data_IF_990366326156
#
_entry.id   IF_990366326156
#
_cell.length_a   1.000
_cell.length_b   1.000
_cell.length_c   1.000
_cell.angle_alpha   90.00
_cell.angle_beta   90.00
_cell.angle_gamma   90.00
#
_symmetry.space_group_name_H-M   'P 1'
#
loop_
_entity.id
_entity.type
_entity.pdbx_description
1 polymer ?
#
# COMPACT_ATOMS: atom_id res chain seq x y z
N UNK A 1 19.18 4.96 13.01
CA UNK A 1 19.26 5.07 11.33
C UNK A 1 20.00 3.96 10.81
N UNK A 2 19.50 3.16 10.26
CA UNK A 2 20.46 2.03 9.18
C UNK A 2 19.91 1.87 7.83
N UNK A 3 20.79 2.00 6.72
CA UNK A 3 20.52 2.01 5.27
C UNK A 3 20.37 0.17 5.05
N UNK A 4 19.61 0.07 4.09
CA UNK A 4 18.84 -1.40 3.82
C UNK A 4 18.98 -1.72 2.17
N UNK A 5 20.05 -2.47 1.39
CA UNK A 5 19.66 -2.68 0.69
C UNK A 5 18.33 -3.50 -0.25
N UNK A 6 17.72 -4.10 -1.20
CA UNK A 6 16.75 -5.04 -1.75
C UNK A 6 16.98 -5.96 -0.79
N UNK A 7 17.49 -6.76 -0.40
CA UNK A 7 17.60 -8.00 0.51
C UNK A 7 17.67 -7.42 1.85
N UNK A 8 18.24 -6.61 2.07
CA UNK A 8 18.20 -6.26 3.43
C UNK A 8 16.64 -5.75 3.96
N UNK A 9 16.13 -5.23 2.98
CA UNK A 9 14.73 -4.78 3.70
C UNK A 9 13.70 -5.73 3.63
N UNK A 10 13.79 -6.75 2.64
CA UNK A 10 13.01 -8.11 2.85
C UNK A 10 13.21 -8.34 3.96
N UNK A 11 14.40 -9.08 5.01
CA UNK A 11 14.76 -9.79 5.47
C UNK A 11 14.38 -9.07 7.01
N UNK A 12 14.20 -7.55 6.37
CA UNK A 12 14.02 -6.44 8.40
C UNK A 12 12.67 -6.53 8.27
N UNK A 13 11.84 -6.37 6.99
CA UNK A 13 10.40 -6.53 6.72
C UNK A 13 9.71 -8.12 7.65
N UNK A 14 10.46 -9.14 7.20
CA UNK A 14 10.01 -10.48 7.94
C UNK A 14 10.45 -10.33 9.41
N UNK A 15 11.95 -10.20 9.92
CA UNK A 15 11.70 -9.99 11.65
C UNK A 15 11.46 -9.43 11.87
N UNK A 16 10.46 -7.46 11.66
CA UNK A 16 9.51 -6.80 12.35
C UNK A 16 8.14 -7.59 11.92
N UNK A 17 7.72 -8.08 11.12
CA UNK A 17 5.90 -8.24 11.02
C UNK A 17 6.03 -9.85 11.89
N UNK A 18 7.44 -10.74 11.89
CA UNK A 18 6.83 -11.59 13.03
C UNK A 18 6.91 -11.10 14.30
N UNK A 19 7.25 -10.20 14.73
CA UNK A 19 7.04 -9.55 16.09
C UNK A 19 6.34 -8.37 16.50
N UNK A 20 5.68 -8.36 15.36
CA UNK A 20 4.66 -7.03 15.61
C UNK A 20 3.54 -7.82 16.00
N UNK A 21 2.47 -6.86 17.02
CA UNK A 21 1.25 -7.66 17.74
C UNK A 21 0.66 -6.69 17.57
N UNK A 22 0.52 -5.14 17.75
CA UNK A 22 -0.35 -4.30 17.69
C UNK A 22 -0.41 -3.26 16.66
N UNK A 23 -0.25 -3.07 15.62
CA UNK A 23 0.10 -1.99 14.72
C UNK A 23 1.17 -2.52 13.72
N UNK A 24 0.35 -2.57 12.47
CA UNK A 24 1.12 -3.09 11.15
C UNK A 24 0.46 -1.28 10.34
N UNK A 25 1.33 -0.91 9.72
CA UNK A 25 0.33 0.23 9.21
C UNK A 25 1.67 0.55 7.63
N UNK A 26 1.06 -0.25 6.64
CA UNK A 26 2.11 0.49 5.00
C UNK A 26 1.42 1.15 4.40
N UNK A 27 2.45 1.86 3.87
CA UNK A 27 2.11 3.28 3.53
C UNK A 27 2.99 2.67 1.66
N UNK A 28 2.54 2.64 0.47
CA UNK A 28 3.41 2.56 -0.85
C UNK A 28 2.12 2.67 -2.12
N UNK A 29 3.00 3.53 -2.81
CA UNK A 29 2.40 3.85 -4.00
C UNK A 29 1.67 2.57 -4.92
N UNK A 30 2.98 1.92 -5.20
CA UNK A 30 2.00 0.77 -5.94
C UNK A 30 2.40 -0.38 -4.71
N UNK A 31 0.91 -1.36 -4.94
CA UNK A 31 0.81 -2.72 -4.53
C UNK A 31 0.32 -3.67 -5.22
N UNK A 32 0.73 -4.90 -5.16
CA UNK A 32 0.53 -6.40 -5.94
C UNK A 32 -0.01 -7.25 -4.39
N UNK A 33 -0.82 -7.89 -5.17
CA UNK A 33 -1.36 -8.97 -4.20
C UNK A 33 -0.17 -10.13 -3.56
N UNK A 34 0.34 -10.62 -4.56
CA UNK A 34 1.66 -11.15 -4.02
C UNK A 34 2.64 -10.95 -2.90
N UNK A 35 2.79 -9.36 -3.05
CA UNK A 35 3.71 -8.67 -2.03
C UNK A 35 3.07 -8.86 -0.82
N UNK A 36 1.84 -8.44 -0.53
CA UNK A 36 0.61 -8.36 0.84
C UNK A 36 0.76 -9.90 1.07
N UNK A 37 -0.07 -10.72 0.42
CA UNK A 37 0.34 -12.24 1.28
C UNK A 37 1.91 -12.44 1.70
N UNK A 38 2.85 -12.43 0.89
CA UNK A 38 3.83 -12.67 1.56
C UNK A 38 4.47 -11.60 3.14
N UNK A 39 3.70 -10.29 3.08
CA UNK A 39 3.59 -9.96 4.42
C UNK A 39 2.86 -10.78 5.58
N UNK A 40 1.39 -11.00 4.72
CA UNK A 40 0.79 -11.91 6.40
C UNK A 40 1.52 -13.24 6.27
N UNK A 41 1.88 -14.12 5.49
CA UNK A 41 2.37 -15.27 5.56
C UNK A 41 3.43 -15.08 6.36
N UNK A 42 4.26 -14.15 6.67
CA UNK A 42 5.33 -13.82 7.66
C UNK A 42 4.71 -12.95 9.29
N UNK A 43 3.39 -12.88 9.42
CA UNK A 43 3.24 -12.69 10.98
C UNK A 43 2.79 -14.25 11.28
N UNK A 44 3.49 -13.60 12.53
CA UNK A 44 3.76 -15.20 13.94
C UNK A 44 2.59 -15.02 14.33
N UNK A 45 1.84 -13.95 14.90
CA UNK A 45 1.00 -13.52 16.14
C UNK A 45 -0.16 -12.67 15.44
N UNK A 46 -1.33 -12.63 15.95
CA UNK A 46 -2.76 -11.26 15.57
C UNK A 46 -1.96 -10.49 15.86
N UNK A 47 -2.01 -9.43 14.87
CA UNK A 47 -1.70 -7.87 14.54
C UNK A 47 -3.00 -6.96 14.89
N UNK A 48 -3.47 -6.46 16.11
CA UNK A 48 -4.73 -6.06 16.22
C UNK A 48 -5.33 -5.32 15.05
N UNK A 49 -4.39 -3.86 14.67
CA UNK A 49 -4.42 -3.13 14.07
C UNK A 49 -3.40 -3.45 12.57
N UNK A 50 -4.50 -3.67 11.34
CA UNK A 50 -3.66 -3.78 9.92
C UNK A 50 -4.31 -2.57 8.77
N UNK A 51 -3.22 -1.60 8.67
CA UNK A 51 -3.56 -0.83 7.55
C UNK A 51 -3.07 -0.41 6.36
N UNK A 52 -3.55 -0.02 4.82
CA UNK A 52 -3.00 -0.27 4.01
C UNK A 52 -3.06 0.84 3.32
N UNK A 53 -2.08 1.75 2.94
CA UNK A 53 -2.28 2.68 2.03
C UNK A 53 -1.82 2.74 0.95
N UNK A 54 -2.75 3.06 -0.56
CA UNK A 54 -1.91 2.52 -1.92
C UNK A 54 -2.58 3.61 -2.68
N UNK A 55 -1.71 4.07 -3.97
CA UNK A 55 -2.46 4.80 -4.87
C UNK A 55 -3.40 4.38 -5.72
N UNK A 56 -4.44 3.98 -6.10
CA UNK A 56 -5.05 3.84 -6.71
C UNK A 56 -5.68 4.16 -7.60
N UNK A 57 -5.23 4.71 -8.57
CA UNK A 57 -5.40 5.37 -9.92
C UNK A 57 -5.49 4.24 -11.07
N UNK A 58 -6.92 4.62 -11.66
CA UNK A 58 -7.32 3.24 -12.36
C UNK A 58 -6.06 3.34 -13.42
N UNK A 59 -5.75 4.14 -13.98
CA UNK A 59 -4.28 3.79 -15.34
C UNK A 59 -3.31 2.88 -14.57
N UNK A 60 -2.71 3.37 -12.79
CA UNK A 60 -1.93 2.35 -12.33
C UNK A 60 -2.55 0.64 -12.24
N UNK A 61 -3.69 0.93 -12.29
CA UNK A 61 -4.09 -0.62 -12.40
C UNK A 61 -4.73 -1.38 -13.60
N UNK A 62 -4.75 -0.59 -14.51
CA UNK A 62 -4.50 -1.07 -16.18
C UNK A 62 -3.07 -1.46 -16.70
N UNK A 63 -2.49 -0.42 -16.37
CA UNK A 63 -0.92 -0.71 -16.54
C UNK A 63 -0.01 -1.76 -15.70
N UNK A 64 -1.00 -2.37 -14.31
CA UNK A 64 -1.05 -3.65 -13.99
C UNK A 64 0.56 -3.10 -12.42
N UNK A 65 0.57 -1.66 -12.10
CA UNK A 65 1.12 -1.54 -11.40
C UNK A 65 0.85 -1.18 -9.84
N UNK A 66 -0.55 -1.79 -9.89
CA UNK A 66 -1.37 -2.25 -8.64
C UNK A 66 -2.39 -2.98 -8.81
N UNK A 67 -2.90 -4.00 -8.13
CA UNK A 67 -3.92 -5.02 -8.14
C UNK A 67 -5.15 -4.64 -8.09
N UNK A 68 -5.97 -4.47 -8.64
CA UNK A 68 -7.90 -4.24 -8.52
C UNK A 68 -7.74 -5.21 -6.99
N UNK A 69 -7.96 -6.25 -7.24
CA UNK A 69 -8.49 -7.21 -6.08
C UNK A 69 -7.70 -6.88 -4.98
N UNK A 70 -6.92 -6.24 -4.51
CA UNK A 70 -6.36 -5.76 -3.17
C UNK A 70 -7.48 -5.66 -2.28
N UNK A 71 -8.62 -4.89 -2.51
CA UNK A 71 -9.36 -4.81 -1.70
C UNK A 71 -10.20 -5.93 -1.00
N UNK A 72 -10.52 -6.99 -1.80
CA UNK A 72 -11.13 -7.88 -1.46
C UNK A 72 -10.28 -8.84 -0.38
N UNK A 73 -8.91 -8.59 -0.85
CA UNK A 73 -7.93 -9.55 0.01
C UNK A 73 -8.05 -9.05 1.36
N UNK A 74 -7.81 -7.63 1.35
CA UNK A 74 -7.58 -6.67 2.84
C UNK A 74 -8.80 -7.16 3.16
N UNK A 75 -10.04 -6.66 3.21
CA UNK A 75 -10.93 -6.93 3.71
C UNK A 75 -11.15 -8.67 4.16
N UNK A 76 -11.06 -9.74 3.41
CA UNK A 76 -10.84 -10.99 3.75
C UNK A 76 -9.72 -11.41 4.87
N UNK A 77 -8.71 -10.55 5.20
CA UNK A 77 -7.42 -10.78 6.18
C UNK A 77 -7.22 -9.80 7.21
N UNK A 78 -8.05 -9.01 7.45
CA UNK A 78 -8.61 -7.95 8.62
C UNK A 78 -7.85 -6.90 8.08
N UNK A 79 -7.25 -6.24 6.94
CA UNK A 79 -7.24 -4.79 6.62
C UNK A 79 -7.65 -3.67 6.47
N UNK A 80 -7.70 -2.99 7.05
CA UNK A 80 -8.49 -1.68 6.88
C UNK A 80 -7.28 -0.93 5.30
N UNK A 81 -7.97 -1.06 3.91
CA UNK A 81 -7.46 -0.28 2.73
C UNK A 81 -7.85 1.05 2.74
N UNK A 82 -6.60 2.07 2.58
CA UNK A 82 -7.30 3.36 2.18
C UNK A 82 -6.35 4.11 0.75
N UNK A 83 -7.05 4.74 0.26
CA UNK A 83 -6.66 5.21 -0.95
C UNK A 83 -6.32 6.62 -1.42
N UNK A 84 -5.52 6.91 -1.58
CA UNK A 84 -4.74 8.60 -2.04
C UNK A 84 -4.05 8.61 -3.35
N UNK A 85 -4.60 9.32 -4.16
CA UNK A 85 -4.51 9.68 -5.72
C UNK A 85 -3.06 10.52 -5.65
N UNK A 86 -2.60 11.02 -5.03
CA UNK A 86 -1.46 12.07 -4.93
C UNK A 86 -0.43 10.68 -4.32
N UNK A 87 -0.18 9.81 -3.68
CA UNK A 87 0.56 9.29 -2.59
C UNK A 87 1.89 8.35 -3.89
N UNK A 88 2.99 9.26 -3.23
CA UNK A 88 3.80 8.27 -4.23
C UNK A 88 5.07 7.62 -2.55
N UNK A 89 4.42 7.95 -1.51
CA UNK A 89 5.75 7.38 -0.71
C UNK A 89 5.71 5.95 0.04
N UNK A 90 6.37 5.66 0.29
CA UNK A 90 6.91 3.71 0.58
C UNK A 90 7.36 3.46 2.03
N UNK A 91 6.68 3.18 2.70
CA UNK A 91 7.11 3.38 4.47
C UNK A 91 5.65 2.15 5.09
N UNK A 92 6.67 1.45 5.57
CA UNK A 92 6.21 0.53 6.62
C UNK A 92 6.74 0.67 7.96
N UNK A 93 5.73 0.93 8.87
CA UNK A 93 5.48 0.93 10.10
C UNK A 93 4.62 -0.16 11.36
N UNK A 94 5.98 -0.61 11.99
CA UNK A 94 5.30 -2.02 13.06
C UNK A 94 5.37 -1.30 14.51
N UNK A 95 4.45 -1.51 15.09
CA UNK A 95 3.77 -0.91 16.13
C UNK A 95 4.00 0.16 16.60
N UNK A 96 4.18 0.89 15.95
CA UNK A 96 3.94 2.26 16.32
C UNK A 96 5.47 2.94 16.69
N UNK A 97 6.43 2.03 16.25
CA UNK A 97 7.67 1.76 17.25
C UNK A 97 9.20 2.26 16.50
N UNK A 98 8.90 1.22 15.18
CA UNK A 98 9.55 1.28 14.23
C UNK A 98 9.21 1.59 12.62
N UNK A 99 10.32 1.85 11.64
CA UNK A 99 9.40 2.30 10.24
C UNK A 99 11.02 1.24 9.13
N UNK A 100 10.22 1.48 7.90
CA UNK A 100 11.50 0.92 7.02
C UNK A 100 10.95 2.08 6.24
N UNK A 101 11.81 3.23 5.47
CA UNK A 101 11.35 4.32 4.49
C UNK A 101 11.71 4.19 3.54
N UNK A 102 11.73 4.39 2.29
CA UNK A 102 12.49 4.03 1.23
C UNK A 102 12.06 4.19 -0.36
N UNK A 103 12.66 3.51 -0.55
CA UNK A 103 12.25 3.46 -2.38
C UNK A 103 11.41 2.11 -2.94
N UNK A 104 11.20 0.96 -1.65
CA UNK A 104 10.92 -0.09 -1.84
C UNK A 104 9.46 0.01 -1.86
N UNK A 105 8.41 -0.16 -3.14
CA UNK A 105 6.85 -0.16 -2.52
C UNK A 105 6.78 -1.79 -2.47
N UNK A 106 5.25 -1.71 -1.99
CA UNK A 106 4.89 -3.50 -1.51
C UNK A 106 4.47 -4.04 -2.81
N UNK A 107 5.72 -4.46 -3.56
CA UNK A 107 5.28 -5.26 -4.50
C UNK A 107 6.55 -6.69 -4.91
N UNK A 108 6.86 -7.41 -5.47
CA UNK A 108 7.26 -8.37 -5.89
C UNK A 108 9.03 -7.80 -6.31
N UNK A 109 8.69 -7.07 -7.37
CA UNK A 109 10.23 -6.91 -7.79
C UNK A 109 10.78 -5.49 -6.41
N UNK A 110 9.87 -5.06 -5.89
CA UNK A 110 10.23 -3.73 -4.68
C UNK A 110 10.83 -4.42 -3.47
N UNK A 111 10.18 -5.81 -3.15
CA UNK A 111 10.59 -6.58 -2.27
C UNK A 111 11.33 -7.57 -2.33
N UNK A 112 12.05 -7.78 -3.38
CA UNK A 112 13.13 -8.58 -3.57
C UNK A 112 12.26 -10.01 -3.78
N UNK A 113 11.06 -10.50 -4.35
CA UNK A 113 10.51 -11.70 -4.25
C UNK A 113 10.57 -12.34 -6.29
N UNK A 114 11.58 -11.20 -6.31
CA UNK A 114 11.07 -11.96 -7.98
C UNK A 114 12.91 -12.12 -8.31
N UNK A 115 13.15 -12.73 -9.10
CA UNK A 115 14.66 -13.06 -9.99
C UNK A 115 15.60 -11.78 -10.44
N UNK A 116 14.50 -11.10 -10.84
CA UNK A 116 14.54 -9.46 -11.50
C UNK A 116 13.69 -8.87 -10.80
N UNK A 117 13.97 -8.63 -9.52
CA UNK A 117 13.69 -7.06 -8.72
C UNK A 117 14.31 -6.38 -9.27
N UNK A 118 14.01 -5.48 -8.53
CA UNK A 118 14.42 -3.68 -8.73
C UNK A 118 15.85 -3.55 -7.84
N UNK A 119 16.52 -2.55 -7.71
CA UNK A 119 17.71 -2.48 -6.72
C UNK A 119 17.17 -1.14 -5.87
N UNK A 120 17.02 -1.81 -4.87
CA UNK A 120 15.88 -0.68 -3.76
C UNK A 120 16.83 -0.35 -2.74
N UNK A 121 16.73 1.73 -2.17
CA UNK A 121 17.64 1.67 -1.16
C UNK A 121 16.73 1.94 0.08
N UNK A 122 16.69 1.74 1.02
CA UNK A 122 15.37 2.49 2.62
C UNK A 122 16.36 2.79 3.71
N UNK A 123 16.09 2.90 4.57
CA UNK A 123 16.90 3.33 5.62
C UNK A 123 14.97 2.72 6.84
N UNK A 124 15.87 2.05 8.28
CA UNK A 124 15.46 1.80 9.27
C UNK A 124 15.65 2.61 10.45
N UNK A 125 14.57 3.21 11.00
CA UNK A 125 14.24 4.31 12.15
C UNK A 125 13.12 3.54 12.50
N UNK A 126 13.80 4.02 14.18
CA UNK A 126 12.83 4.32 15.20
C UNK A 126 11.88 5.54 14.55
N UNK A 127 10.35 5.56 15.46
CA UNK A 127 9.46 6.59 14.68
C UNK A 127 9.11 7.42 16.20
N UNK A 128 9.72 8.52 16.44
CA UNK A 128 8.40 9.31 17.60
C UNK A 128 7.29 10.14 16.87
N UNK A 129 7.00 10.58 18.26
CA UNK A 129 5.42 10.66 18.25
C UNK A 129 5.48 11.98 17.24
N UNK A 130 6.47 12.67 16.88
CA UNK A 130 6.30 14.00 16.06
C UNK A 130 6.01 13.02 14.27
N UNK A 131 6.70 12.24 14.23
CA UNK A 131 6.57 10.98 12.83
C UNK A 131 5.38 10.77 12.81
N UNK A 132 4.71 9.66 13.94
CA UNK A 132 3.33 9.52 14.06
C UNK A 132 2.97 10.61 13.86
N UNK A 133 2.72 11.28 14.42
CA UNK A 133 1.92 12.63 13.97
C UNK A 133 1.31 12.62 12.16
N UNK A 134 2.68 12.94 11.78
CA UNK A 134 2.25 12.96 9.98
C UNK A 134 2.03 11.97 9.25
N UNK A 135 2.30 10.68 10.14
CA UNK A 135 1.94 8.94 9.16
C UNK A 135 0.11 9.34 9.82
N UNK A 136 -0.79 9.63 10.99
CA UNK A 136 -1.88 9.18 11.77
C UNK A 136 -2.41 10.58 10.38
N UNK A 137 -1.47 11.67 9.91
CA UNK A 137 -2.40 12.78 8.87
C UNK A 137 -2.46 12.50 8.02
N UNK A 138 -1.56 11.65 7.35
CA UNK A 138 -1.34 10.77 5.94
C UNK A 138 -2.98 10.10 5.96
N UNK A 139 -3.27 9.02 6.85
CA UNK A 139 -4.20 8.38 7.18
C UNK A 139 -5.88 9.20 7.53
N UNK A 140 -5.66 10.09 7.87
CA UNK A 140 -7.04 11.01 8.29
C UNK A 140 -7.14 11.67 6.69
N UNK A 141 -6.06 11.72 6.29
CA UNK A 141 -6.71 12.57 4.37
C UNK A 141 -6.81 11.80 4.07
N UNK A 142 -6.97 10.71 3.82
CA UNK A 142 -6.79 9.31 2.79
C UNK A 142 -8.45 9.31 2.79
N UNK A 143 -8.81 8.35 1.76
CA UNK A 143 -10.24 7.79 1.81
C UNK A 143 -10.10 6.22 2.04
N UNK A 144 -11.25 6.11 3.36
CA UNK A 144 -10.96 4.60 3.47
C UNK A 144 -11.70 4.05 2.47
N UNK A 145 -11.84 3.01 1.86
CA UNK A 145 -12.08 2.20 0.74
C UNK A 145 -13.05 1.29 1.34
N UNK A 146 -14.58 1.61 0.72
CA UNK A 146 -15.98 0.43 1.19
C UNK A 146 -16.22 -0.06 -0.12
N UNK A 147 -17.08 -1.34 0.51
CA UNK A 147 -17.64 -1.89 -0.42
C UNK A 147 -18.77 -1.09 -1.38
N UNK A 148 -19.07 -0.01 -1.44
CA UNK A 148 -20.11 1.26 -2.13
C UNK A 148 -18.61 1.38 -3.06
N UNK A 149 -17.52 1.95 -2.80
CA UNK A 149 -16.64 3.00 -3.72
C UNK A 149 -15.80 1.77 -4.31
N UNK A 150 -15.96 0.63 -3.71
CA UNK A 150 -14.75 -0.16 -4.46
C UNK A 150 -15.96 -1.16 -5.83
N UNK A 151 -17.53 -0.92 -5.33
CA UNK A 151 -18.03 -1.37 -6.50
C UNK A 151 -18.48 -0.46 -7.23
N UNK A 152 -17.69 0.93 -7.14
CA UNK A 152 -18.38 2.39 -8.28
C UNK A 152 -17.13 2.07 -8.85
N UNK A 153 -15.89 1.89 -8.45
CA UNK A 153 -14.51 1.81 -9.21
C UNK A 153 -14.23 0.41 -10.28
N UNK A 154 -14.94 -0.28 -9.53
CA UNK A 154 -15.37 -1.84 -10.57
C UNK A 154 -15.83 -1.59 -11.37
N UNK A 155 -16.94 -1.20 -11.80
CA UNK A 155 -17.95 -0.59 -13.14
C UNK A 155 -16.88 0.33 -13.86
N UNK A 156 -15.99 1.20 -13.43
CA UNK A 156 -15.20 2.19 -14.31
C UNK A 156 -14.17 1.13 -14.80
N UNK A 157 -13.56 0.43 -14.05
CA UNK A 157 -12.18 -0.79 -14.08
C UNK A 157 -13.23 -1.77 -15.28
N UNK A 158 -13.80 -1.73 -15.50
CA UNK A 158 -14.41 -3.25 -16.37
C UNK A 158 -15.05 -2.48 -17.92
N UNK A 159 -15.69 -1.42 -17.84
CA UNK A 159 -15.40 -0.72 -18.46
C UNK A 159 -14.00 -0.22 -19.76
N UNK A 160 -12.95 0.27 -19.03
CA UNK A 160 -12.18 0.47 -18.80
C UNK A 160 -11.30 -0.28 -20.09
N UNK A 161 -11.20 -1.40 -19.32
CA UNK A 161 -10.64 -3.11 -19.14
C UNK A 161 -11.41 -3.26 -21.01
N UNK A 162 -12.68 -3.65 -20.99
CA UNK A 162 -13.15 -3.74 -22.48
C UNK A 162 -13.16 -2.68 -23.57
N UNK A 163 -12.63 -1.23 -23.64
CA UNK A 163 -12.61 -0.58 -24.51
C UNK A 163 -10.88 -0.50 -25.50
N UNK A 164 -10.01 -1.25 -24.48
CA UNK A 164 -8.69 -1.28 -24.66
C UNK A 164 -7.90 -0.15 -24.78
N UNK A 165 -8.39 1.09 -24.72
CA UNK A 165 -8.01 2.42 -24.60
C UNK A 165 -6.70 2.57 -24.14
N UNK A 166 -5.73 3.33 -24.64
CA UNK A 166 -4.49 3.35 -23.49
C UNK A 166 -4.70 3.92 -22.38
N UNK A 167 -3.80 3.04 -21.63
CA UNK A 167 -4.11 3.70 -20.11
C UNK A 167 -3.90 5.20 -19.55
N UNK A 168 -3.49 5.83 -20.86
CA UNK A 168 -2.75 7.36 -20.29
C UNK A 168 -4.21 8.63 -19.95
N UNK A 169 -5.02 7.85 -20.46
CA UNK A 169 -6.32 8.74 -20.05
C UNK A 169 -7.54 8.62 -19.56
N UNK A 170 -7.32 7.55 -18.70
CA UNK A 170 -8.04 6.64 -17.68
C UNK A 170 -7.98 7.87 -16.21
N UNK A 171 -9.71 8.36 -15.87
CA UNK A 171 -9.50 8.97 -14.77
C UNK A 171 -10.92 8.14 -13.92
N UNK A 172 -11.24 8.08 -12.79
CA UNK A 172 -12.15 7.51 -11.97
C UNK A 172 -13.28 7.90 -12.38
N UNK A 173 -14.42 7.74 -13.03
CA UNK A 173 -15.99 8.67 -12.91
C UNK A 173 -17.00 8.63 -11.97
N UNK A 174 -16.04 8.94 -10.59
CA UNK A 174 -17.29 8.66 -9.54
C UNK A 174 -16.81 10.21 -8.73
N UNK A 175 -18.69 10.20 -8.47
CA UNK A 175 -19.32 11.18 -7.73
C UNK A 175 -18.15 11.38 -6.09
N UNK A 176 -17.61 10.49 -6.30
CA UNK A 176 -17.13 10.29 -4.43
C UNK A 176 -15.60 10.78 -4.10
N UNK A 177 -15.73 11.45 -5.33
CA UNK A 177 -14.09 12.82 -5.58
C UNK A 177 -14.49 13.76 -5.48
N UNK A 178 -15.42 14.31 -5.28
CA UNK A 178 -15.90 15.72 -5.54
C UNK A 178 -15.68 16.45 -4.61
N UNK A 179 -15.46 15.99 -3.36
CA UNK A 179 -15.28 15.60 -1.91
C UNK A 179 -14.03 16.58 -1.06
N UNK A 180 -12.95 15.70 -1.92
CA UNK A 180 -11.73 15.64 -1.47
C UNK A 180 -10.57 16.79 -2.45
N UNK A 181 -11.33 16.92 -3.33
CA UNK A 181 -10.21 18.34 -4.24
C UNK A 181 -10.78 19.84 -4.63
N UNK A 182 -11.79 20.17 -3.65
CA UNK A 182 -11.98 21.06 -3.73
C UNK A 182 -11.61 22.41 -2.43
N UNK A 183 -9.96 22.56 -2.89
CA UNK A 183 -9.16 23.77 -2.25
C UNK A 183 -8.45 24.03 -3.39
#
# INVERSE_FOLDING_TARGET
MSLLSTHEVKQKIVDEVSHATDNLQIISAFCKLSAIKFIDENISHPIKNKKLMVRFLLSDILHGATDFELFDYCKANGWQMYVRFDLHAKTYVFDRKRCILGSANLTSKGLGLSLHGNYELSSFATVDDSDLKKIDTLFDNAILMTDELYAAMNSDYEIAKQNQEPAKTFKWNTKFFTIVFNE
#
